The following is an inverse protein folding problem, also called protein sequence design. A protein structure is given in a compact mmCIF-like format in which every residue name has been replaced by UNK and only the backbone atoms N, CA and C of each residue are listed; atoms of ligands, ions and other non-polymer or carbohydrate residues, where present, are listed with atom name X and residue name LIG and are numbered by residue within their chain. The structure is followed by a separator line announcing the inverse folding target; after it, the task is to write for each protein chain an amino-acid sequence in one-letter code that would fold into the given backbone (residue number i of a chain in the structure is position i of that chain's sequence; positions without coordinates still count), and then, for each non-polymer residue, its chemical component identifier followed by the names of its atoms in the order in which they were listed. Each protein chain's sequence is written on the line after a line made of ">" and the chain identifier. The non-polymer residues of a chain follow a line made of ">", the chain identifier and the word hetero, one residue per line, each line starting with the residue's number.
data_IF_238556701329
#
_entry.id   IF_238556701329
#
_cell.length_a   1.000
_cell.length_b   1.000
_cell.length_c   1.000
_cell.angle_alpha   90.00
_cell.angle_beta   90.00
_cell.angle_gamma   90.00
#
_symmetry.space_group_name_H-M   'P 1'
#
loop_
_entity.id
_entity.type
_entity.pdbx_description
1 polymer ?
#
# COMPACT_ATOMS: atom_id res chain seq x y z
N UNK A 1 -1.25 -6.19 -59.97
CA UNK A 1 -1.59 -7.34 -59.56
C UNK A 1 -0.52 -7.76 -58.44
N UNK A 2 -0.26 -6.55 -57.60
CA UNK A 2 0.80 -6.81 -56.36
C UNK A 2 0.45 -7.49 -55.08
N UNK A 3 1.03 -8.44 -55.40
CA UNK A 3 0.65 -9.38 -54.23
C UNK A 3 1.22 -9.03 -52.96
N UNK A 4 0.77 -8.64 -51.79
CA UNK A 4 1.04 -8.16 -50.59
C UNK A 4 1.76 -9.46 -50.31
N UNK A 5 2.87 -9.41 -49.71
CA UNK A 5 3.46 -10.83 -48.68
C UNK A 5 3.16 -10.74 -47.45
N UNK A 6 2.62 -10.98 -46.27
CA UNK A 6 2.05 -11.26 -45.77
C UNK A 6 3.93 -11.64 -45.33
N UNK A 7 4.29 -10.46 -44.44
CA UNK A 7 5.38 -10.80 -43.76
C UNK A 7 4.96 -11.42 -42.45
N UNK A 8 4.89 -12.69 -41.68
CA UNK A 8 4.52 -13.25 -40.83
C UNK A 8 5.45 -13.14 -40.08
N UNK A 9 6.72 -12.45 -39.63
CA UNK A 9 7.71 -13.19 -38.26
C UNK A 9 6.75 -12.96 -37.29
N UNK A 10 6.21 -14.73 -37.26
CA UNK A 10 5.96 -15.01 -36.03
C UNK A 10 7.12 -14.70 -35.04
N UNK A 11 7.38 -13.70 -34.10
CA UNK A 11 8.16 -13.35 -33.26
C UNK A 11 8.00 -14.42 -32.12
N UNK A 12 8.89 -15.76 -32.47
CA UNK A 12 8.92 -16.73 -31.12
C UNK A 12 9.52 -16.18 -29.75
N UNK A 13 7.46 -16.40 -29.24
CA UNK A 13 8.09 -15.84 -27.82
C UNK A 13 8.47 -17.16 -27.10
N UNK A 14 9.54 -16.58 -26.53
CA UNK A 14 10.62 -17.78 -25.62
C UNK A 14 9.86 -17.92 -23.75
N UNK A 15 9.76 -18.50 -23.24
CA UNK A 15 8.93 -18.57 -21.95
C UNK A 15 10.42 -19.16 -21.40
N UNK A 16 10.42 -18.86 -19.75
CA UNK A 16 11.32 -19.28 -19.05
C UNK A 16 10.66 -20.51 -18.45
N UNK A 17 10.72 -21.56 -18.53
CA UNK A 17 9.85 -22.74 -17.87
C UNK A 17 11.06 -23.72 -17.40
N UNK A 18 11.45 -23.62 -15.65
CA UNK A 18 12.39 -24.78 -14.77
C UNK A 18 13.34 -23.55 -15.08
N UNK A 19 14.73 -24.34 -15.40
CA UNK A 19 16.08 -23.74 -15.69
C UNK A 19 16.29 -23.11 -16.83
N UNK A 20 15.39 -23.76 -17.67
CA UNK A 20 15.96 -22.98 -19.67
C UNK A 20 14.53 -22.55 -19.94
N UNK A 21 15.38 -21.77 -21.40
CA UNK A 21 13.94 -20.89 -22.23
C UNK A 21 13.36 -21.80 -23.30
N UNK A 22 12.18 -21.69 -23.11
CA UNK A 22 11.67 -23.28 -23.92
C UNK A 22 10.85 -22.03 -24.90
N UNK A 23 10.11 -22.61 -26.53
CA UNK A 23 9.54 -21.53 -27.18
C UNK A 23 8.26 -21.67 -26.49
N UNK A 24 7.32 -21.06 -26.38
CA UNK A 24 5.91 -20.88 -26.36
C UNK A 24 5.31 -22.05 -26.32
N UNK A 25 5.29 -22.45 -28.04
CA UNK A 25 4.68 -23.62 -28.89
C UNK A 25 5.06 -24.70 -28.53
N UNK A 26 5.72 -25.00 -28.09
CA UNK A 26 6.28 -26.49 -27.30
C UNK A 26 5.93 -27.00 -25.84
N UNK A 27 5.21 -25.85 -24.87
CA UNK A 27 5.05 -25.60 -23.70
C UNK A 27 3.58 -26.25 -23.40
N UNK A 28 3.55 -27.60 -23.09
CA UNK A 28 2.32 -28.20 -22.73
C UNK A 28 1.30 -27.45 -21.75
N UNK A 29 2.12 -27.40 -20.92
CA UNK A 29 1.06 -26.71 -19.50
C UNK A 29 0.88 -25.11 -19.78
N UNK A 30 0.04 -25.06 -18.69
CA UNK A 30 -0.74 -23.10 -18.46
C UNK A 30 -0.07 -22.50 -18.09
N UNK A 31 0.60 -21.67 -18.71
CA UNK A 31 1.93 -20.67 -18.50
C UNK A 31 1.01 -19.65 -18.78
N UNK A 32 1.30 -18.20 -17.54
CA UNK A 32 0.67 -16.85 -18.04
C UNK A 32 1.78 -16.10 -18.12
N UNK A 33 1.81 -15.55 -19.32
CA UNK A 33 2.95 -14.50 -19.12
C UNK A 33 2.89 -13.34 -19.21
N UNK A 34 3.46 -12.37 -18.73
CA UNK A 34 3.32 -10.79 -18.71
C UNK A 34 4.39 -10.03 -18.70
N UNK A 35 4.53 -9.29 -20.25
CA UNK A 35 5.73 -8.55 -20.40
C UNK A 35 5.68 -7.03 -19.83
N UNK A 36 7.15 -6.22 -20.36
CA UNK A 36 7.49 -5.50 -19.09
C UNK A 36 6.56 -4.03 -19.29
N UNK A 37 6.14 -4.07 -20.34
CA UNK A 37 5.01 -2.56 -20.94
C UNK A 37 3.50 -2.78 -20.41
N UNK A 38 2.98 -4.40 -19.82
CA UNK A 38 1.52 -4.23 -19.40
C UNK A 38 1.96 -3.73 -17.87
N UNK A 39 3.25 -4.59 -16.96
CA UNK A 39 3.76 -4.44 -15.80
C UNK A 39 4.01 -2.67 -15.38
N UNK A 40 4.96 -2.06 -16.64
CA UNK A 40 4.67 -0.39 -16.43
C UNK A 40 3.70 0.05 -17.30
N UNK A 41 2.87 -0.26 -17.03
CA UNK A 41 1.88 0.57 -17.55
C UNK A 41 1.08 1.65 -16.58
N UNK A 42 1.10 0.82 -15.35
CA UNK A 42 0.59 1.48 -14.51
C UNK A 42 1.27 2.45 -13.16
N UNK A 43 1.20 3.06 -12.83
CA UNK A 43 2.34 3.82 -11.82
C UNK A 43 2.29 3.22 -10.45
N UNK A 44 2.76 1.91 -10.39
CA UNK A 44 2.33 1.27 -9.28
C UNK A 44 3.77 1.42 -8.48
N UNK A 45 3.95 0.89 -6.95
CA UNK A 45 4.89 1.08 -5.96
C UNK A 45 4.92 -0.57 -5.79
N UNK A 46 4.72 -1.48 -6.43
CA UNK A 46 4.85 -3.07 -5.86
C UNK A 46 4.25 -3.92 -6.97
N UNK A 47 5.06 -4.81 -7.28
CA UNK A 47 4.96 -5.63 -8.33
C UNK A 47 3.70 -6.86 -8.38
N UNK A 48 3.09 -6.96 -6.93
CA UNK A 48 2.07 -7.90 -6.68
C UNK A 48 0.88 -7.06 -7.31
N UNK A 49 1.26 -5.57 -7.25
CA UNK A 49 -0.05 -4.32 -7.93
C UNK A 49 -0.15 -4.47 -9.42
N UNK A 50 1.10 -4.70 -9.58
CA UNK A 50 1.08 -4.83 -11.58
C UNK A 50 0.52 -5.98 -12.02
N UNK A 51 0.25 -6.92 -11.33
CA UNK A 51 -0.28 -7.97 -11.60
C UNK A 51 -1.34 -7.99 -11.41
N UNK A 52 -2.35 -7.62 -10.72
CA UNK A 52 -3.69 -7.53 -10.63
C UNK A 52 -4.34 -6.84 -11.78
N UNK A 53 -5.02 -8.25 -12.37
CA UNK A 53 -5.89 -7.73 -13.23
C UNK A 53 -4.95 -8.18 -14.87
N UNK A 54 -4.02 -8.82 -14.81
CA UNK A 54 -3.22 -8.80 -16.07
C UNK A 54 -2.63 -9.87 -15.84
N UNK A 55 -3.23 -10.94 -14.78
CA UNK A 55 -2.92 -12.72 -15.27
C UNK A 55 -4.14 -13.11 -14.55
N UNK A 56 -4.96 -13.90 -15.76
CA UNK A 56 -5.96 -14.65 -15.41
C UNK A 56 -5.52 -15.60 -14.46
N UNK A 57 -6.47 -16.20 -13.34
CA UNK A 57 -6.42 -16.97 -12.12
C UNK A 57 -5.16 -16.31 -11.13
N UNK A 58 -4.73 -15.34 -11.04
CA UNK A 58 -4.60 -14.93 -9.69
C UNK A 58 -5.56 -14.21 -9.10
N UNK A 59 -5.53 -14.78 -7.77
CA UNK A 59 -6.77 -13.96 -6.63
C UNK A 59 -5.93 -13.10 -6.11
N UNK A 60 -6.41 -11.72 -5.82
CA UNK A 60 -5.66 -10.98 -4.78
C UNK A 60 -6.61 -10.61 -3.55
N UNK A 61 -5.85 -10.78 -2.50
CA UNK A 61 -6.24 -10.90 -0.91
C UNK A 61 -5.80 -9.73 -0.46
N UNK A 62 -5.95 -8.59 0.06
CA UNK A 62 -5.89 -8.25 1.62
C UNK A 62 -5.71 -8.56 2.44
N UNK A 63 -4.86 -9.16 3.30
CA UNK A 63 -5.80 -9.39 4.11
C UNK A 63 -5.72 -8.81 5.62
N UNK A 64 -6.67 -8.07 5.59
CA UNK A 64 -7.56 -7.02 6.13
C UNK A 64 -8.05 -7.76 7.63
N UNK A 65 -7.23 -8.67 8.46
CA UNK A 65 -7.45 -9.62 9.61
C UNK A 65 -6.44 -9.66 10.08
N UNK A 66 -5.15 -9.60 9.71
CA UNK A 66 -3.73 -9.26 9.86
C UNK A 66 -3.32 -8.33 10.36
N UNK A 67 -3.27 -7.64 9.42
CA UNK A 67 -2.54 -6.13 9.66
C UNK A 67 -2.88 -4.71 8.88
N UNK A 68 -4.36 -4.54 8.28
CA UNK A 68 -4.81 -3.43 8.16
C UNK A 68 -6.18 -3.34 7.93
N UNK A 69 -6.74 -2.46 7.23
CA UNK A 69 -7.75 -2.33 6.32
C UNK A 69 -7.87 -2.32 5.05
N UNK A 70 -6.64 -2.65 4.44
CA UNK A 70 -6.32 -2.62 3.46
C UNK A 70 -5.97 -1.50 2.55
N UNK A 71 -4.96 -1.03 1.57
CA UNK A 71 -4.70 0.15 1.32
C UNK A 71 -3.31 1.04 1.89
N UNK A 72 -2.89 0.25 2.89
CA UNK A 72 -1.84 0.98 4.06
C UNK A 72 -0.93 1.00 2.93
N UNK A 73 -0.13 2.27 3.35
CA UNK A 73 1.42 2.18 2.88
C UNK A 73 2.36 0.97 2.94
N UNK A 74 3.41 0.71 2.00
CA UNK A 74 3.67 -0.55 2.13
C UNK A 74 2.93 -1.72 2.62
N UNK A 75 1.96 -2.25 2.81
CA UNK A 75 0.94 -3.48 3.21
C UNK A 75 1.24 -4.62 1.95
N UNK A 76 1.05 -5.60 2.36
CA UNK A 76 2.11 -6.81 1.34
C UNK A 76 0.33 -7.15 0.85
N UNK A 77 0.46 -7.34 -0.05
CA UNK A 77 -0.81 -7.30 -1.00
C UNK A 77 -0.26 -9.27 -1.37
N UNK A 78 -1.09 -10.57 -0.58
CA UNK A 78 -1.33 -11.37 -0.54
C UNK A 78 -1.71 -12.28 -1.94
N UNK A 79 -1.29 -12.80 -2.86
CA UNK A 79 -2.35 -13.62 -3.83
C UNK A 79 -1.84 -15.05 -3.98
N UNK A 80 -2.75 -15.71 -4.46
CA UNK A 80 -3.14 -17.42 -4.59
C UNK A 80 -3.03 -17.38 -6.32
N UNK A 81 -3.13 -19.09 -6.62
CA UNK A 81 -2.72 -19.28 -8.16
C UNK A 81 -4.39 -20.09 -7.29
N UNK A 82 -5.37 -19.84 -8.67
CA UNK A 82 -6.58 -20.79 -8.51
C UNK A 82 -7.00 -20.54 -7.15
N UNK A 83 -7.17 -19.84 -6.05
CA UNK A 83 -7.94 -20.32 -4.81
C UNK A 83 -7.45 -20.54 -4.29
N UNK A 84 -7.86 -20.68 -2.75
CA UNK A 84 -7.44 -20.91 -1.79
C UNK A 84 -7.63 -22.68 -1.61
N UNK A 85 -6.31 -23.54 -1.45
CA UNK A 85 -6.59 -24.67 -2.00
C UNK A 85 -6.03 -25.32 -0.67
N UNK A 86 -6.16 -24.41 0.69
CA UNK A 86 -5.83 -25.37 1.81
C UNK A 86 -6.22 -24.00 2.66
N UNK A 87 -6.98 -24.93 4.05
CA UNK A 87 -7.75 -24.15 4.98
C UNK A 87 -6.53 -23.45 5.72
N UNK A 88 -5.06 -23.74 5.63
CA UNK A 88 -3.99 -23.55 6.62
C UNK A 88 -3.32 -22.13 5.17
N UNK A 89 -4.22 -21.78 4.09
CA UNK A 89 -3.58 -21.17 3.27
C UNK A 89 -2.14 -21.52 2.66
N UNK A 90 -1.73 -21.50 1.76
CA UNK A 90 0.04 -21.18 0.43
C UNK A 90 0.05 -20.04 -0.45
N UNK A 91 1.23 -19.74 -0.08
CA UNK A 91 1.49 -18.57 -1.00
C UNK A 91 2.05 -19.53 -2.17
N UNK A 92 2.08 -18.84 -3.18
CA UNK A 92 2.62 -19.34 -4.33
C UNK A 92 4.55 -19.41 -3.90
N UNK A 93 4.64 -19.92 -5.21
CA UNK A 93 6.81 -19.54 -4.63
C UNK A 93 7.35 -18.92 -5.96
N UNK A 94 7.74 -17.73 -5.07
CA UNK A 94 8.27 -16.73 -5.78
C UNK A 94 9.98 -16.73 -6.44
N UNK A 95 9.83 -17.17 -7.47
CA UNK A 95 11.66 -16.70 -7.93
C UNK A 95 12.14 -16.21 -8.85
N UNK A 96 13.05 -15.13 -8.08
CA UNK A 96 13.35 -13.89 -9.38
C UNK A 96 14.88 -14.31 -9.70
N UNK A 97 14.82 -14.00 -11.06
CA UNK A 97 15.88 -14.59 -11.70
C UNK A 97 16.73 -16.17 -11.55
N UNK A 98 15.75 -17.09 -10.64
CA UNK A 98 16.35 -18.04 -10.11
C UNK A 98 16.17 -18.02 -8.85
N UNK A 99 16.24 -16.74 -7.82
CA UNK A 99 16.47 -17.02 -6.66
C UNK A 99 14.94 -17.13 -5.51
N UNK A 100 14.86 -17.84 -4.56
CA UNK A 100 13.84 -16.99 -3.89
C UNK A 100 13.75 -15.82 -3.03
N UNK A 101 12.65 -15.12 -3.78
CA UNK A 101 12.65 -13.60 -3.26
C UNK A 101 11.45 -13.27 -3.14
N UNK A 102 11.14 -12.49 -2.09
CA UNK A 102 9.42 -11.73 -2.35
C UNK A 102 9.45 -10.36 -3.37
N UNK A 103 8.27 -11.26 -4.02
CA UNK A 103 8.10 -9.78 -4.99
C UNK A 103 8.10 -8.41 -4.86
N UNK A 104 8.10 -8.14 -3.19
CA UNK A 104 8.24 -6.69 -2.99
C UNK A 104 9.03 -5.96 -3.29
N UNK A 105 10.64 -6.78 -2.90
CA UNK A 105 11.90 -6.21 -3.02
C UNK A 105 12.23 -6.15 -4.78
N UNK A 106 11.23 -6.10 -5.54
CA UNK A 106 11.70 -6.33 -7.17
C UNK A 106 10.99 -4.60 -7.16
N UNK A 107 11.80 -3.86 -8.01
CA UNK A 107 11.67 -2.67 -8.97
C UNK A 107 10.28 -3.13 -10.11
N UNK A 108 9.53 -2.66 -10.31
CA UNK A 108 8.75 -3.27 -12.01
C UNK A 108 9.54 -2.48 -12.51
N UNK A 109 10.28 -1.60 -12.65
CA UNK A 109 10.69 -1.06 -13.69
C UNK A 109 11.31 -2.14 -14.22
N UNK A 110 12.23 -2.97 -13.50
CA UNK A 110 13.44 -3.39 -14.13
C UNK A 110 13.34 -4.97 -14.13
N UNK A 111 11.73 -5.09 -14.51
CA UNK A 111 11.13 -6.48 -14.79
C UNK A 111 11.09 -6.84 -16.33
N UNK A 112 11.65 -7.25 -16.76
CA UNK A 112 11.57 -7.79 -18.84
C UNK A 112 10.33 -8.86 -18.52
N UNK A 113 9.86 -9.77 -18.14
CA UNK A 113 9.09 -10.86 -18.16
C UNK A 113 8.66 -11.12 -16.66
N UNK A 114 7.59 -11.69 -16.21
CA UNK A 114 6.55 -12.63 -15.28
C UNK A 114 5.83 -13.79 -15.97
N UNK A 115 6.51 -15.28 -15.38
CA UNK A 115 5.71 -16.20 -15.74
C UNK A 115 4.69 -16.74 -14.45
N UNK A 116 4.17 -17.30 -14.67
CA UNK A 116 2.90 -17.69 -14.09
C UNK A 116 2.74 -19.44 -14.43
N UNK A 117 3.29 -19.92 -13.74
CA UNK A 117 3.31 -21.59 -13.42
C UNK A 117 2.02 -22.22 -12.84
N UNK A 118 0.66 -22.44 -13.42
CA UNK A 118 -0.25 -22.61 -12.98
C UNK A 118 -0.31 -24.48 -12.28
N UNK A 119 0.23 -25.09 -13.68
CA UNK A 119 -0.56 -26.54 -13.73
C UNK A 119 0.86 -27.37 -12.65
N UNK A 120 0.55 -28.36 -11.99
CA UNK A 120 1.41 -28.97 -10.79
C UNK A 120 2.56 -29.72 -12.15
N UNK A 121 2.18 -30.10 -12.53
CA UNK A 121 3.26 -30.60 -14.03
C UNK A 121 4.52 -29.69 -14.69
N UNK A 122 4.30 -28.34 -14.43
CA UNK A 122 5.01 -27.33 -14.58
C UNK A 122 6.07 -26.93 -13.71
N UNK A 123 4.73 -27.14 -12.87
CA UNK A 123 5.61 -26.90 -11.08
C UNK A 123 6.87 -27.93 -10.59
N UNK A 124 6.43 -28.88 -10.58
CA UNK A 124 7.05 -30.23 -10.54
C UNK A 124 8.98 -30.16 -10.37
N UNK A 125 9.12 -29.51 -11.23
CA UNK A 125 10.74 -28.91 -11.37
C UNK A 125 11.13 -28.19 -10.30
N UNK A 126 10.08 -27.68 -9.36
CA UNK A 126 10.70 -27.07 -8.18
C UNK A 126 9.94 -27.63 -6.56
N UNK A 127 9.52 -28.91 -6.92
CA UNK A 127 9.72 -29.64 -5.65
C UNK A 127 8.17 -29.42 -5.24
N UNK A 128 8.18 -29.85 -3.68
CA UNK A 128 6.59 -29.74 -2.60
C UNK A 128 6.64 -28.07 -2.49
N UNK A 129 7.45 -27.34 -2.57
CA UNK A 129 7.33 -25.73 -2.03
C UNK A 129 6.25 -25.28 -3.58
N UNK A 130 6.63 -25.73 -4.88
CA UNK A 130 5.33 -24.96 -5.73
C UNK A 130 3.94 -25.77 -5.93
N UNK A 131 3.68 -26.75 -4.69
CA UNK A 131 2.26 -26.91 -4.63
C UNK A 131 1.52 -25.88 -5.04
N UNK A 132 1.46 -24.67 -4.76
CA UNK A 132 0.51 -23.85 -4.56
C UNK A 132 0.45 -22.48 -6.08
N UNK A 133 1.52 -23.71 -6.59
CA UNK A 133 2.43 -22.51 -8.08
C UNK A 133 3.29 -22.10 -7.70
N UNK A 134 3.80 -21.49 -9.23
CA UNK A 134 5.30 -20.85 -9.00
C UNK A 134 4.78 -19.41 -9.85
N UNK A 135 5.73 -18.57 -9.74
CA UNK A 135 5.93 -17.47 -10.36
C UNK A 135 7.22 -16.90 -10.42
N UNK A 136 7.85 -17.08 -11.56
CA UNK A 136 9.12 -16.62 -12.12
C UNK A 136 9.21 -15.31 -13.10
N UNK A 137 10.16 -14.90 -11.79
CA UNK A 137 10.06 -13.18 -12.76
C UNK A 137 11.50 -12.54 -12.99
N UNK A 138 11.90 -12.73 -14.21
CA UNK A 138 12.86 -12.08 -14.98
C UNK A 138 13.22 -11.00 -14.95
N UNK A 139 14.26 -10.39 -14.47
CA UNK A 139 14.76 -9.03 -14.92
C UNK A 139 15.12 -8.65 -15.92
N UNK A 140 15.36 -7.71 -16.29
CA UNK A 140 16.23 -6.89 -17.51
C UNK A 140 17.82 -7.39 -17.38
N UNK A 141 18.08 -7.78 -19.00
CA UNK A 141 19.51 -8.39 -18.47
C UNK A 141 20.03 -7.08 -19.62
N UNK A 142 21.52 -7.17 -20.12
CA UNK A 142 22.53 -6.54 -21.46
C UNK A 142 22.54 -7.19 -22.36
N UNK A 143 22.13 -6.15 -23.29
CA UNK A 143 21.75 -6.65 -24.63
C UNK A 143 23.21 -6.24 -25.77
N UNK A 144 23.84 -6.87 -26.24
CA UNK A 144 24.63 -7.05 -27.44
C UNK A 144 24.42 -6.07 -28.42
N UNK A 145 24.12 -4.70 -27.69
CA UNK A 145 24.43 -3.03 -28.37
C UNK A 145 24.97 -2.42 -27.62
N UNK A 146 24.95 -0.85 -28.92
CA UNK A 146 25.56 0.43 -28.14
C UNK A 146 24.82 0.57 -26.37
N UNK A 147 25.49 0.85 -25.92
CA UNK A 147 25.37 1.47 -24.38
C UNK A 147 24.09 2.51 -24.39
N UNK A 148 22.97 1.76 -24.14
CA UNK A 148 21.77 3.03 -23.54
C UNK A 148 21.59 3.17 -22.50
N UNK A 149 21.19 4.75 -21.95
CA UNK A 149 20.82 5.00 -20.88
C UNK A 149 19.36 5.25 -21.08
N UNK A 150 18.51 4.76 -19.96
CA UNK A 150 16.84 5.02 -20.18
C UNK A 150 16.42 5.53 -18.23
N UNK A 151 15.81 6.67 -18.59
CA UNK A 151 15.04 7.22 -17.34
C UNK A 151 13.60 6.95 -17.60
N UNK A 152 13.32 6.83 -16.68
CA UNK A 152 11.65 6.51 -15.99
C UNK A 152 11.25 7.39 -15.02
N UNK A 153 10.86 8.29 -15.12
CA UNK A 153 10.03 8.96 -14.33
C UNK A 153 8.18 8.83 -13.88
N UNK A 154 7.76 8.68 -12.73
CA UNK A 154 6.16 9.10 -12.50
C UNK A 154 5.89 9.50 -10.93
N UNK A 155 4.58 10.57 -11.02
CA UNK A 155 4.18 11.21 -10.30
C UNK A 155 2.53 10.88 -10.34
N UNK A 156 2.03 10.69 -9.18
CA UNK A 156 0.67 10.13 -9.04
C UNK A 156 0.03 10.46 -7.46
N UNK A 157 -0.95 10.93 -7.78
CA UNK A 157 -1.74 11.16 -6.37
C UNK A 157 -3.15 9.74 -6.31
N UNK A 158 -2.72 9.51 -4.68
CA UNK A 158 -3.86 8.87 -4.20
C UNK A 158 -4.78 9.22 -3.60
N UNK A 159 -5.76 8.98 -3.16
CA UNK A 159 -7.29 9.62 -2.44
C UNK A 159 -8.42 8.08 -2.16
N UNK A 160 -8.97 8.46 -0.72
CA UNK A 160 -9.23 7.60 -0.14
C UNK A 160 -10.70 7.27 -1.37
N UNK A 161 -11.16 5.94 -1.48
CA UNK A 161 -12.12 5.68 -2.57
C UNK A 161 -13.39 5.68 -1.34
N UNK A 162 -13.65 5.29 -0.14
CA UNK A 162 -14.92 5.40 0.56
C UNK A 162 -14.57 5.42 1.97
N UNK A 163 -14.50 6.64 2.00
CA UNK A 163 -14.32 7.48 3.89
C UNK A 163 -15.89 7.15 4.24
N UNK A 164 -15.48 6.55 5.34
CA UNK A 164 -16.98 6.35 6.07
C UNK A 164 -17.11 7.81 6.33
N UNK A 165 -18.59 7.98 6.33
CA UNK A 165 -18.69 9.64 7.07
C UNK A 165 -19.70 9.42 8.33
N UNK A 166 -18.89 10.37 9.36
CA UNK A 166 -19.33 10.43 10.73
C UNK A 166 -20.88 11.30 11.19
N UNK A 167 -21.87 10.63 11.60
CA UNK A 167 -22.82 11.24 12.19
C UNK A 167 -22.51 12.82 12.95
N UNK A 168 -23.17 13.71 12.96
CA UNK A 168 -22.83 15.24 13.04
C UNK A 168 -22.76 14.80 15.00
N UNK A 169 -22.43 15.53 15.76
CA UNK A 169 -22.53 15.88 17.04
C UNK A 169 -23.70 15.89 17.22
N UNK A 170 -25.01 16.69 16.91
CA UNK A 170 -26.50 16.92 17.34
C UNK A 170 -26.91 15.28 16.77
N UNK A 171 -26.43 14.87 15.34
CA UNK A 171 -27.26 13.19 15.19
C UNK A 171 -26.54 12.24 16.34
N UNK A 172 -25.26 12.39 16.53
CA UNK A 172 -25.02 11.19 17.93
C UNK A 172 -25.49 11.61 18.97
N UNK A 173 -25.75 12.99 19.57
CA UNK A 173 -26.51 13.09 20.82
C UNK A 173 -27.96 12.91 21.00
N UNK A 174 -28.57 13.06 19.92
CA UNK A 174 -30.08 12.40 19.24
C UNK A 174 -30.08 10.68 19.58
N UNK A 175 -29.47 10.37 18.86
CA UNK A 175 -29.10 9.07 18.61
C UNK A 175 -28.75 8.12 19.86
N UNK A 176 -27.29 8.94 20.57
CA UNK A 176 -27.39 8.42 22.20
C UNK A 176 -28.35 8.41 23.21
N UNK A 177 -29.23 9.67 23.24
CA UNK A 177 -30.51 9.61 24.32
C UNK A 177 -31.78 9.28 23.68
N UNK A 178 -32.05 8.44 22.22
CA UNK A 178 -32.68 7.61 22.06
C UNK A 178 -32.49 6.19 22.40
N UNK A 179 -31.29 5.81 22.52
CA UNK A 179 -30.62 4.64 22.91
C UNK A 179 -30.84 3.89 24.58
N UNK A 180 -30.32 5.60 24.69
CA UNK A 180 -30.47 5.41 26.43
C UNK A 180 -32.06 5.17 26.94
N UNK A 181 -33.33 5.88 25.95
CA UNK A 181 -34.68 5.97 26.75
C UNK A 181 -34.98 4.34 26.27
N UNK A 182 -34.52 4.08 25.09
CA UNK A 182 -34.77 2.70 24.74
C UNK A 182 -34.33 1.12 25.51
N UNK A 183 -33.41 1.50 26.11
CA UNK A 183 -33.05 0.89 27.49
C UNK A 183 -33.56 1.13 29.27
N UNK A 184 -34.50 2.15 29.27
CA UNK A 184 -35.21 2.39 29.99
C UNK A 184 -33.76 3.51 30.94
N UNK A 185 -32.74 3.96 30.67
CA UNK A 185 -32.16 4.82 30.95
C UNK A 185 -32.45 6.18 30.91
N UNK A 186 -31.58 7.22 31.66
CA UNK A 186 -31.70 8.79 31.96
C UNK A 186 -30.69 8.88 30.59
N UNK A 187 -30.87 10.38 29.66
CA UNK A 187 -30.51 10.79 28.93
C UNK A 187 -29.16 10.99 29.35
N UNK A 188 -28.11 10.89 28.62
CA UNK A 188 -26.78 11.14 29.35
C UNK A 188 -26.78 12.44 28.96
N UNK A 189 -27.13 13.02 27.58
CA UNK A 189 -26.55 14.60 26.93
C UNK A 189 -27.66 15.03 26.95
N UNK A 190 -27.56 16.63 28.16
CA UNK A 190 -29.24 17.53 28.24
C UNK A 190 -29.19 18.26 26.95
N UNK A 191 -30.36 18.35 27.34
CA UNK A 191 -31.22 19.43 26.12
C UNK A 191 -30.23 20.53 26.41
N UNK A 192 -29.31 21.45 27.41
CA UNK A 192 -28.87 22.38 27.21
C UNK A 192 -27.27 22.32 26.41
N UNK A 193 -26.71 20.60 26.73
CA UNK A 193 -25.76 20.82 25.50
C UNK A 193 -25.78 20.08 23.91
N UNK A 194 -27.18 20.24 23.96
CA UNK A 194 -27.68 19.85 22.54
C UNK A 194 -28.28 21.41 21.67
N UNK A 195 -28.19 21.94 22.80
CA UNK A 195 -28.42 23.71 22.00
C UNK A 195 -27.22 24.03 21.84
N UNK A 196 -25.98 23.50 22.95
CA UNK A 196 -24.63 24.57 22.69
C UNK A 196 -24.15 23.39 21.83
N UNK A 197 -24.25 22.79 21.22
CA UNK A 197 -24.01 21.78 20.00
C UNK A 197 -24.70 22.36 18.98
N UNK A 198 -25.95 22.82 18.73
CA UNK A 198 -26.61 23.51 17.69
C UNK A 198 -25.77 24.74 17.65
N UNK A 199 -25.25 25.71 18.15
CA UNK A 199 -24.86 27.07 18.58
C UNK A 199 -23.10 26.79 17.94
N UNK A 200 -22.59 25.73 18.58
CA UNK A 200 -21.33 25.57 18.23
C UNK A 200 -21.01 25.09 16.60
N UNK A 201 -21.98 24.57 15.91
CA UNK A 201 -22.12 24.55 14.37
C UNK A 201 -22.49 25.18 13.52
N UNK A 202 -23.07 26.24 14.26
CA UNK A 202 -23.53 27.50 13.81
C UNK A 202 -22.48 28.55 13.65
N UNK A 203 -21.59 28.58 14.89
CA UNK A 203 -20.41 29.42 14.85
C UNK A 203 -19.00 29.03 15.75
N UNK A 204 -18.67 27.71 15.17
CA UNK A 204 -17.62 27.17 15.93
C UNK A 204 -16.13 28.08 16.27
N UNK A 205 -15.95 27.58 17.74
CA UNK A 205 -14.59 28.06 18.25
C UNK A 205 -15.08 29.48 18.54
N UNK A 206 -15.87 29.93 18.71
CA UNK A 206 -16.23 31.25 19.35
C UNK A 206 -16.39 31.45 20.80
N UNK A 207 -16.24 32.71 21.36
CA UNK A 207 -16.40 32.62 22.84
C UNK A 207 -17.68 32.42 23.57
N UNK A 208 -18.88 32.43 22.51
CA UNK A 208 -19.76 31.85 23.52
C UNK A 208 -19.71 30.25 22.97
N UNK A 209 -19.52 29.67 21.96
CA UNK A 209 -19.22 28.54 21.83
C UNK A 209 -17.87 27.46 21.52
N UNK A 210 -17.50 27.15 22.55
CA UNK A 210 -16.09 27.49 22.37
C UNK A 210 -15.93 25.56 22.15
N UNK A 211 -16.73 24.71 22.41
CA UNK A 211 -16.56 23.19 21.90
C UNK A 211 -16.44 22.49 23.06
N UNK A 212 -16.29 22.93 23.84
CA UNK A 212 -15.86 22.02 25.28
C UNK A 212 -15.84 23.16 26.69
N UNK A 213 -16.61 22.64 27.95
CA UNK A 213 -17.23 23.57 28.73
C UNK A 213 -15.56 22.93 30.15
N UNK A 214 -15.87 24.59 30.64
CA UNK A 214 -14.86 24.68 32.24
C UNK A 214 -15.09 23.78 32.81
N UNK A 215 -14.44 23.11 33.55
CA UNK A 215 -14.72 21.91 34.47
C UNK A 215 -15.17 22.78 35.68
N UNK A 216 -15.67 21.72 36.59
CA UNK A 216 -16.16 22.21 38.06
C UNK A 216 -15.57 23.65 39.07
N UNK A 217 -14.24 22.71 38.82
CA UNK A 217 -13.26 23.56 39.62
C UNK A 217 -12.89 25.15 39.27
N UNK A 218 -13.29 25.25 38.17
CA UNK A 218 -12.86 26.76 37.05
C UNK A 218 -11.62 26.41 36.61
N UNK A 219 -10.43 25.51 36.99
CA UNK A 219 -9.16 25.71 36.88
C UNK A 219 -8.86 25.25 35.94
N UNK A 220 -9.65 23.97 34.33
CA UNK A 220 -9.56 23.75 33.32
C UNK A 220 -10.59 23.25 32.55
N UNK A 221 -10.11 22.04 31.86
CA UNK A 221 -11.20 21.57 30.82
C UNK A 221 -12.01 20.66 31.45
N UNK A 222 -13.29 20.29 30.88
CA UNK A 222 -14.23 19.38 31.68
C UNK A 222 -13.73 18.24 30.36
N UNK A 223 -13.18 17.09 31.32
CA UNK A 223 -13.04 15.48 30.49
C UNK A 223 -13.98 14.97 30.29
N UNK A 224 -15.14 15.28 30.35
CA UNK A 224 -16.31 14.20 30.27
C UNK A 224 -16.59 14.44 29.04
N UNK A 225 -17.33 13.63 28.12
CA UNK A 225 -18.14 13.65 26.81
C UNK A 225 -19.27 14.13 26.92
N UNK A 226 -20.16 14.60 27.94
CA UNK A 226 -21.10 15.05 28.03
C UNK A 226 -20.88 17.22 28.50
N UNK A 227 -19.58 17.29 28.18
CA UNK A 227 -19.43 18.92 28.76
C UNK A 227 -18.46 19.01 27.26
N UNK A 228 -18.34 18.24 26.57
CA UNK A 228 -17.65 18.32 24.93
C UNK A 228 -19.21 18.53 23.89
N UNK A 229 -19.24 19.45 22.84
CA UNK A 229 -20.33 19.54 22.50
C UNK A 229 -19.56 20.35 21.02
N UNK A 230 -18.73 20.40 20.29
CA UNK A 230 -17.69 20.59 19.26
C UNK A 230 -18.67 19.93 18.07
N UNK A 231 -17.89 19.38 16.79
CA UNK A 231 -18.64 18.82 15.82
C UNK A 231 -17.23 18.88 14.98
N UNK A 232 -16.60 17.05 15.47
CA UNK A 232 -15.40 16.75 14.54
C UNK A 232 -15.61 15.69 13.91
N UNK A 233 -15.73 16.04 12.65
CA UNK A 233 -15.40 14.56 11.54
C UNK A 233 -14.03 13.66 11.96
N UNK A 234 -13.76 13.08 12.71
CA UNK A 234 -12.70 12.35 13.09
C UNK A 234 -11.84 11.33 11.73
N UNK A 235 -12.82 11.17 10.94
CA UNK A 235 -11.95 10.71 9.27
C UNK A 235 -11.33 12.24 8.53
N UNK A 236 -12.21 13.16 8.69
CA UNK A 236 -11.41 13.69 7.93
C UNK A 236 -10.29 14.79 8.86
N UNK A 237 -10.11 14.80 9.67
CA UNK A 237 -9.28 15.29 10.69
C UNK A 237 -7.91 14.24 10.59
N UNK A 238 -7.96 13.25 10.55
CA UNK A 238 -6.82 12.01 10.92
C UNK A 238 -6.69 11.79 9.27
N UNK A 239 -7.35 12.09 8.16
CA UNK A 239 -6.69 11.56 6.90
C UNK A 239 -6.90 12.64 5.98
N UNK A 240 -5.92 12.38 5.15
CA UNK A 240 -5.69 13.26 3.52
C UNK A 240 -6.74 12.67 2.52
N UNK A 241 -7.44 14.21 2.18
CA UNK A 241 -8.22 13.66 0.87
C UNK A 241 -6.65 13.60 -0.54
N UNK A 242 -5.66 13.91 -0.61
CA UNK A 242 -4.49 13.29 -1.68
C UNK A 242 -2.93 13.02 -0.59
N UNK A 243 -2.88 12.05 -1.17
CA UNK A 243 -1.22 11.63 -0.67
C UNK A 243 -0.88 11.79 -2.08
N UNK A 244 0.54 11.63 -1.87
CA UNK A 244 1.56 12.18 -3.44
C UNK A 244 2.52 10.91 -3.22
N UNK A 245 2.87 10.50 -4.15
CA UNK A 245 3.53 9.34 -4.89
C UNK A 245 4.28 9.86 -6.03
N UNK A 246 5.88 9.45 -5.94
CA UNK A 246 6.52 9.55 -6.97
C UNK A 246 7.48 8.15 -7.28
N UNK A 247 8.03 8.05 -8.44
CA UNK A 247 9.52 7.17 -8.62
C UNK A 247 10.19 7.80 -9.46
N UNK A 248 11.28 7.45 -9.49
CA UNK A 248 12.47 7.87 -10.32
C UNK A 248 13.49 6.63 -10.87
N UNK A 249 13.90 6.20 -11.93
CA UNK A 249 13.92 4.94 -12.65
C UNK A 249 15.28 5.05 -13.38
N UNK A 250 16.64 4.78 -13.37
CA UNK A 250 17.77 4.91 -14.27
C UNK A 250 17.94 3.85 -14.98
N UNK A 251 18.35 3.14 -15.90
CA UNK A 251 19.04 2.26 -16.37
C UNK A 251 19.82 2.02 -17.42
N UNK A 252 21.14 1.34 -17.17
CA UNK A 252 22.10 1.74 -18.04
C UNK A 252 21.98 -0.17 -19.19
N UNK A 253 21.96 -0.33 -19.91
CA UNK A 253 22.19 -1.31 -20.55
C UNK A 253 23.00 -1.27 -21.79
N UNK A 254 24.00 -2.05 -22.23
CA UNK A 254 24.76 -2.02 -23.57
C UNK A 254 25.28 -3.98 -23.45
N UNK A 255 26.01 -3.80 -23.95
CA UNK A 255 26.95 -5.33 -24.42
C UNK A 255 27.98 -5.13 -25.75
N UNK A 256 28.77 -6.12 -25.75
CA UNK A 256 29.27 -6.51 -27.30
C UNK A 256 29.37 -8.14 -27.23
N UNK A 257 29.79 -8.81 -28.13
CA UNK A 257 29.78 -9.92 -28.55
C UNK A 257 30.37 -10.67 -27.08
N UNK A 258 31.16 -10.35 -26.50
CA UNK A 258 31.79 -11.05 -24.89
C UNK A 258 31.32 -10.54 -23.87
N UNK A 259 30.41 -9.54 -24.09
CA UNK A 259 30.20 -9.21 -22.51
C UNK A 259 28.67 -8.28 -22.84
N UNK A 260 28.15 -7.78 -21.77
CA UNK A 260 26.79 -7.83 -21.67
C UNK A 260 26.47 -6.99 -20.29
N UNK A 261 25.62 -6.13 -19.95
CA UNK A 261 25.70 -5.62 -18.61
C UNK A 261 24.04 -4.76 -18.85
N UNK A 262 23.73 -4.63 -17.82
CA UNK A 262 22.84 -3.83 -17.27
C UNK A 262 22.57 -3.44 -15.93
N UNK A 263 22.59 -1.77 -15.37
CA UNK A 263 22.82 -1.60 -14.22
C UNK A 263 20.98 -0.68 -14.42
N UNK A 264 20.43 -1.00 -13.16
CA UNK A 264 19.24 -0.51 -12.61
C UNK A 264 19.27 0.48 -11.56
N UNK A 265 18.90 1.65 -11.33
CA UNK A 265 18.76 2.14 -10.17
C UNK A 265 17.22 2.70 -10.16
N UNK A 266 16.68 2.21 -8.38
CA UNK A 266 15.20 2.78 -8.67
C UNK A 266 15.02 3.53 -7.25
N UNK A 267 14.31 4.75 -7.70
CA UNK A 267 13.73 5.09 -6.02
C UNK A 267 12.12 5.24 -5.60
N UNK A 268 11.37 4.91 -5.48
CA UNK A 268 10.31 4.90 -5.06
C UNK A 268 9.88 5.96 -3.76
N UNK A 269 9.21 6.75 -3.55
CA UNK A 269 8.44 6.96 -2.27
C UNK A 269 7.14 7.61 -2.90
N UNK A 270 6.19 6.96 -1.38
CA UNK A 270 4.75 7.37 -1.55
C UNK A 270 4.63 7.49 -0.05
N UNK A 271 3.85 8.91 0.03
CA UNK A 271 3.01 9.21 0.92
C UNK A 271 1.94 8.52 1.45
N UNK A 272 1.33 7.87 2.56
CA UNK A 272 0.27 7.79 3.24
C UNK A 272 -0.90 8.37 3.58
N UNK A 273 -2.20 8.05 3.87
CA UNK A 273 -3.05 8.99 3.69
C UNK A 273 -3.52 9.36 4.90
N UNK A 274 -2.57 9.11 6.06
CA UNK A 274 -2.96 9.55 7.29
C UNK A 274 -2.20 11.03 8.13
N UNK A 275 -2.94 12.21 7.97
CA UNK A 275 -2.06 13.33 8.08
C UNK A 275 -1.65 13.96 9.50
N UNK A 276 -1.61 13.43 10.75
CA UNK A 276 -1.02 13.31 12.28
C UNK A 276 0.00 13.01 12.50
N UNK A 277 0.10 11.86 11.75
CA UNK A 277 1.03 10.38 11.81
C UNK A 277 2.22 10.13 10.28
N UNK A 278 2.97 9.98 10.64
CA UNK A 278 4.30 9.38 9.38
C UNK A 278 3.70 8.55 9.59
N UNK A 279 3.39 8.12 7.84
CA UNK A 279 2.52 6.91 7.19
C UNK A 279 3.17 7.46 5.85
N UNK A 280 4.90 7.00 5.35
CA UNK A 280 5.41 6.75 4.49
C UNK A 280 6.02 5.81 4.06
N UNK A 281 6.61 5.32 2.72
CA UNK A 281 7.53 4.33 2.48
C UNK A 281 8.84 5.05 1.76
N UNK A 282 9.50 5.07 2.13
CA UNK A 282 10.72 5.07 0.88
C UNK A 282 11.16 3.69 -0.07
N UNK A 283 11.75 3.50 -0.72
CA UNK A 283 12.06 2.64 -1.57
C UNK A 283 13.36 2.57 -2.84
N UNK A 284 14.32 1.87 -2.03
CA UNK A 284 15.45 1.97 -2.68
C UNK A 284 16.14 0.27 -3.17
N UNK A 285 16.44 0.88 -4.74
CA UNK A 285 16.34 -0.27 -5.58
C UNK A 285 17.22 -0.54 -6.61
N UNK A 286 18.85 -1.64 -6.18
CA UNK A 286 19.66 -1.38 -7.10
C UNK A 286 19.86 -2.76 -7.82
N UNK A 287 19.87 -2.82 -9.10
CA UNK A 287 19.80 -4.10 -9.93
C UNK A 287 20.81 -4.31 -10.57
N UNK A 288 21.75 -4.88 -10.90
CA UNK A 288 22.89 -5.05 -11.80
C UNK A 288 23.15 -6.80 -12.25
N UNK A 289 23.38 -6.73 -13.67
CA UNK A 289 23.47 -7.72 -14.17
C UNK A 289 25.08 -7.69 -14.92
N UNK A 290 25.29 -9.03 -15.09
CA UNK A 290 27.43 -8.34 -15.88
C UNK A 290 27.65 -9.81 -16.34
N UNK A 291 26.80 -9.90 -17.47
CA UNK A 291 27.57 -11.16 -18.45
C UNK A 291 29.00 -11.64 -19.23
N UNK A 292 30.24 -11.75 -18.87
CA UNK A 292 31.41 -11.64 -19.65
C UNK A 292 31.59 -13.37 -19.94
N UNK A 293 31.55 -13.97 -21.17
CA UNK A 293 32.02 -14.72 -22.11
C UNK A 293 33.44 -14.53 -22.40
N UNK A 294 34.57 -15.52 -21.05
CA UNK A 294 35.84 -15.29 -20.83
C UNK A 294 36.41 -16.33 -22.18
N UNK A 295 35.85 -16.98 -22.26
CA UNK A 295 36.42 -18.32 -23.41
C UNK A 295 35.21 -18.77 -23.91
N UNK A 296 35.47 -19.46 -24.89
CA UNK A 296 34.42 -20.50 -25.71
C UNK A 296 33.66 -21.49 -24.25
N UNK A 297 34.16 -21.76 -23.94
CA UNK A 297 33.88 -22.88 -22.76
C UNK A 297 33.46 -22.36 -21.56
N UNK A 298 33.78 -20.86 -20.98
CA UNK A 298 33.76 -20.22 -20.22
C UNK A 298 32.99 -19.24 -19.83
N UNK A 299 31.74 -18.95 -19.27
CA UNK A 299 30.89 -17.91 -19.28
C UNK A 299 30.80 -17.46 -17.64
N UNK A 300 30.96 -16.25 -17.22
CA UNK A 300 30.63 -15.43 -16.17
C UNK A 300 29.28 -14.66 -16.15
N UNK A 301 28.48 -14.94 -15.01
CA UNK A 301 27.45 -14.44 -14.91
C UNK A 301 27.20 -14.08 -13.64
N UNK A 302 27.61 -12.93 -13.61
CA UNK A 302 26.87 -12.23 -11.93
C UNK A 302 25.49 -10.71 -11.75
N UNK A 303 24.85 -11.36 -11.03
CA UNK A 303 23.75 -11.03 -10.45
C UNK A 303 23.35 -10.42 -9.10
N UNK A 304 22.94 -9.69 -8.97
CA UNK A 304 22.92 -8.60 -7.86
C UNK A 304 21.78 -7.54 -7.87
N UNK A 305 20.66 -8.27 -6.85
CA UNK A 305 19.80 -7.01 -6.31
C UNK A 305 19.54 -6.63 -5.01
N UNK A 306 19.34 -5.47 -4.42
CA UNK A 306 19.21 -4.67 -3.59
C UNK A 306 18.35 -4.03 -3.85
N UNK A 307 17.32 -4.02 -2.33
CA UNK A 307 16.31 -3.38 -2.36
C UNK A 307 16.47 -2.81 -0.73
N UNK A 308 16.28 -1.76 -0.35
CA UNK A 308 16.25 -1.17 1.13
C UNK A 308 14.50 0.02 1.10
N UNK A 309 13.74 -0.76 1.67
CA UNK A 309 12.69 -0.28 1.92
C UNK A 309 12.97 0.30 3.48
N UNK A 310 12.54 1.47 3.61
CA UNK A 310 12.21 2.41 4.68
C UNK A 310 10.45 2.91 4.98
N UNK A 311 10.18 1.80 6.12
CA UNK A 311 8.64 2.43 5.75
C UNK A 311 8.65 3.14 7.12
N UNK A 312 7.84 4.52 7.40
CA UNK A 312 7.45 5.00 8.60
C UNK A 312 5.68 4.77 8.85
N UNK A 313 5.03 4.32 10.20
CA UNK A 313 3.93 4.16 10.14
C UNK A 313 3.60 4.50 11.36
N UNK A 314 2.48 4.36 11.96
CA UNK A 314 2.29 4.57 13.51
C UNK A 314 2.37 3.27 13.96
N UNK A 315 2.75 3.20 15.23
CA UNK A 315 2.75 2.06 16.20
C UNK A 315 1.55 1.03 16.48
N UNK A 316 0.32 1.82 16.41
CA UNK A 316 -0.88 1.12 16.42
C UNK A 316 -0.95 0.41 15.27
N UNK A 317 -1.13 -0.64 15.22
CA UNK A 317 -2.31 -1.94 14.25
C UNK A 317 -3.19 -0.75 13.72
N UNK A 318 -3.20 -0.51 12.71
CA UNK A 318 -4.20 0.01 11.59
C UNK A 318 -5.43 -0.15 11.69
N UNK A 319 -6.03 -1.38 12.01
CA UNK A 319 -7.63 -1.86 12.25
C UNK A 319 -7.96 -1.47 13.87
N UNK A 320 -7.08 -1.28 14.80
CA UNK A 320 -7.60 -0.77 15.85
C UNK A 320 -7.31 0.64 15.96
N UNK A 321 -6.74 1.41 14.86
CA UNK A 321 -6.77 3.01 14.98
C UNK A 321 -7.98 3.37 14.19
N UNK A 322 -8.21 2.36 13.06
CA UNK A 322 -9.80 2.88 12.09
C UNK A 322 -11.21 2.73 13.14
N UNK A 323 -10.71 1.39 13.92
CA UNK A 323 -12.09 1.51 15.03
C UNK A 323 -12.21 2.11 15.74
N UNK A 324 -11.24 2.74 16.92
CA UNK A 324 -11.13 3.64 17.26
C UNK A 324 -11.52 4.96 17.40
N UNK A 325 -11.24 5.44 16.22
CA UNK A 325 -11.63 6.69 15.14
C UNK A 325 -13.33 6.66 14.77
N UNK A 326 -13.47 5.44 14.50
CA UNK A 326 -15.50 5.11 14.34
C UNK A 326 -16.00 5.29 15.14
N UNK A 327 -15.21 5.07 16.21
CA UNK A 327 -15.95 4.91 17.80
C UNK A 327 -15.59 6.37 18.46
N UNK A 328 -15.14 7.46 17.93
CA UNK A 328 -14.67 8.51 18.97
C UNK A 328 -16.07 9.38 18.79
N UNK A 329 -16.22 10.01 20.03
CA UNK A 329 -17.34 10.80 19.58
C UNK A 329 -17.28 12.07 19.48
N UNK A 330 -17.88 12.16 18.13
CA UNK A 330 -18.09 14.02 17.29
C UNK A 330 -18.20 14.93 18.14
N UNK A 331 -18.61 14.95 19.38
CA UNK A 331 -18.82 16.38 20.34
C UNK A 331 -17.22 16.60 20.71
N UNK A 332 -16.31 15.44 20.81
CA UNK A 332 -15.13 16.35 20.74
C UNK A 332 -14.18 16.63 20.20
N UNK A 333 -13.61 18.05 20.94
CA UNK A 333 -12.86 19.26 20.72
C UNK A 333 -11.19 18.52 20.02
N UNK A 334 -11.14 19.31 18.69
CA UNK A 334 -9.94 18.94 18.25
C UNK A 334 -8.76 19.73 18.80
N UNK A 335 -8.95 20.97 18.89
CA UNK A 335 -8.14 22.09 19.83
C UNK A 335 -8.77 22.55 20.99
N UNK A 336 -8.13 23.26 21.65
CA UNK A 336 -8.42 23.51 23.25
C UNK A 336 -8.87 25.47 22.60
N UNK A 337 -9.95 26.25 22.82
CA UNK A 337 -9.75 27.10 23.16
C UNK A 337 -8.92 28.16 23.45
N UNK A 338 -8.07 29.30 22.79
CA UNK A 338 -6.50 30.03 22.69
C UNK A 338 -6.83 30.53 24.59
N UNK A 339 -8.30 31.17 24.56
CA UNK A 339 -8.46 32.61 25.56
C UNK A 339 -8.20 31.23 27.03
N UNK A 340 -8.23 30.39 26.74
CA UNK A 340 -8.01 29.44 28.68
C UNK A 340 -7.12 28.53 28.31
N UNK A 341 -6.01 28.36 27.23
CA UNK A 341 -4.82 27.77 27.25
C UNK A 341 -4.14 28.07 28.36
N UNK A 342 -4.32 28.67 29.37
CA UNK A 342 -3.57 28.95 30.75
C UNK A 342 -3.73 27.83 31.69
N UNK A 343 -5.38 27.40 31.39
CA UNK A 343 -5.80 26.16 32.39
C UNK A 343 -5.20 24.61 32.01
N UNK A 344 -4.63 24.22 30.87
CA UNK A 344 -4.28 23.08 30.26
C UNK A 344 -2.91 23.39 30.22
N UNK A 345 -1.80 22.25 30.49
CA UNK A 345 -0.78 21.64 29.91
C UNK A 345 -1.18 21.40 28.21
N UNK A 346 -0.98 21.84 27.58
CA UNK A 346 -1.83 21.26 25.92
C UNK A 346 -1.41 20.16 25.26
N UNK A 347 -0.64 19.11 26.43
CA UNK A 347 -0.15 17.98 26.42
C UNK A 347 -1.59 16.80 26.98
N UNK A 348 -2.79 17.69 27.01
CA UNK A 348 -3.76 16.41 27.71
C UNK A 348 -4.30 15.86 26.74
N UNK A 349 -5.21 16.84 25.89
CA UNK A 349 -6.49 16.09 24.92
C UNK A 349 -5.54 15.60 23.85
N UNK A 350 -4.67 16.34 23.24
CA UNK A 350 -4.31 15.59 21.81
C UNK A 350 -3.34 14.41 22.24
N UNK A 351 -2.37 14.76 23.44
CA UNK A 351 -1.69 13.21 23.83
C UNK A 351 -2.49 12.43 24.05
N UNK A 352 -4.01 12.33 24.59
CA UNK A 352 -4.39 11.87 24.84
C UNK A 352 -5.53 10.97 24.45
N UNK A 353 -5.46 11.55 23.28
CA UNK A 353 -6.48 10.96 21.79
C UNK A 353 -4.93 10.38 20.91
N UNK A 354 -4.22 10.80 21.19
CA UNK A 354 -2.73 10.10 20.25
C UNK A 354 -2.49 8.95 21.20
N UNK A 355 -2.58 9.16 22.39
CA UNK A 355 -2.20 7.69 23.13
C UNK A 355 -2.60 6.76 23.56
N UNK A 356 -4.59 7.26 23.40
CA UNK A 356 -5.56 5.97 23.49
C UNK A 356 -5.83 5.79 21.99
N UNK A 357 -5.22 6.59 20.50
CA UNK A 357 -4.91 5.67 19.21
C UNK A 357 -3.73 5.10 19.52
N UNK A 358 -3.06 4.56 20.11
CA UNK A 358 -1.88 4.61 19.79
C UNK A 358 -0.67 4.49 19.48
N UNK A 359 -1.02 6.21 19.62
CA UNK A 359 0.51 7.17 19.07
C UNK A 359 0.94 8.08 20.20
N UNK A 360 2.39 7.60 19.96
CA UNK A 360 3.01 8.33 20.98
C UNK A 360 4.16 9.01 19.97
N UNK A 361 4.10 10.24 20.61
CA UNK A 361 5.40 11.46 19.85
C UNK A 361 6.45 10.96 20.44
N UNK A 362 7.02 10.29 19.97
CA UNK A 362 8.79 10.55 20.45
C UNK A 362 9.50 11.10 19.44
#
# INVERSE_FOLDING_TARGET
>A
RDRLKEDSELLEEVVVVGMDKQKRNTITAAVATVKSEAITSRPVTDLTSALQGNVAGLNFASDAAADGVGGETGAEIKFNIRGVGSINGGEPYVLVDGIEQSMQNVNPADIESISVLKDASAAAVYGARAAYGVVLVTTKSGKQEKARVTYRGSVGFSSPINMPQMMSSLEWARYSNLRDESMGRSHQISDATIQKMEGFMQNPYSAEFPGIDVNQSGDGWAAADNAQYANTDWFDYYFKDRAIRHSHNISIQGGSEKTSYYVGLGYIYQEGLMDKVQDDLEKYNVNTKFSIRATDWLKFNFNNNVSLSLLKRPLANQTIFYGTIANMSPSRVTKLPVEQAEYSTPTWNEQLYLQKAGYSQN
#
